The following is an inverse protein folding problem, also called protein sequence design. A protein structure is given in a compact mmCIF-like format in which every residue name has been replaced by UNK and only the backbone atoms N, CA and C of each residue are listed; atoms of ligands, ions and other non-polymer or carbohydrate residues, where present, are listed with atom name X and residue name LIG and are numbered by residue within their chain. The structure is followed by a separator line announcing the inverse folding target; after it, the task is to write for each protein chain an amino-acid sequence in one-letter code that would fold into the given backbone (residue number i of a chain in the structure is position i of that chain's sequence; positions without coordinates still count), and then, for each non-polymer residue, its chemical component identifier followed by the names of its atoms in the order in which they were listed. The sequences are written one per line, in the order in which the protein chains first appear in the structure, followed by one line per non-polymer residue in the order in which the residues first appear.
data_IF_166927906718
#
_entry.id   IF_166927906718
#
_cell.length_a   1.000
_cell.length_b   1.000
_cell.length_c   1.000
_cell.angle_alpha   90.00
_cell.angle_beta   90.00
_cell.angle_gamma   90.00
#
_symmetry.space_group_name_H-M   'P 1'
#
loop_
_entity.id
_entity.type
_entity.pdbx_description
1 polymer ?
#
# COMPACT_ATOMS: atom_id res chain seq x y z
N UNK A 1 31.15 16.97 5.47
CA UNK A 1 29.92 17.20 6.29
C UNK A 1 29.02 16.06 6.00
N UNK A 2 29.02 15.06 7.06
CA UNK A 2 28.36 14.00 6.68
C UNK A 2 26.86 14.54 7.10
N UNK A 3 25.81 14.69 6.46
CA UNK A 3 24.65 15.42 6.31
C UNK A 3 23.87 14.55 7.84
N UNK A 4 23.71 14.96 8.58
CA UNK A 4 22.47 14.09 9.39
C UNK A 4 21.31 14.18 9.24
N UNK A 5 20.93 13.18 8.14
CA UNK A 5 19.33 13.04 7.93
C UNK A 5 18.86 12.70 8.66
N UNK A 6 17.53 13.42 9.46
CA UNK A 6 16.83 12.98 10.46
C UNK A 6 16.20 11.59 9.92
N UNK A 7 16.38 10.57 11.30
CA UNK A 7 15.82 9.33 10.76
C UNK A 7 14.68 9.22 10.22
N UNK A 8 14.61 8.27 8.82
CA UNK A 8 13.95 8.21 8.00
C UNK A 8 12.30 7.95 8.56
N UNK A 9 11.57 8.61 8.74
CA UNK A 9 10.33 8.76 9.23
C UNK A 9 9.63 7.33 8.50
N UNK A 10 8.72 6.15 9.08
CA UNK A 10 8.30 5.35 8.52
C UNK A 10 6.85 5.62 8.47
N UNK A 11 6.67 5.10 6.81
CA UNK A 11 5.34 6.21 6.13
C UNK A 11 4.60 4.68 5.59
N UNK A 12 3.25 4.51 6.18
CA UNK A 12 1.92 3.41 5.26
C UNK A 12 1.18 3.92 4.71
N UNK A 13 0.51 3.44 3.47
CA UNK A 13 -0.65 3.71 3.10
C UNK A 13 -1.43 2.29 2.80
N UNK A 14 -2.43 2.23 3.06
CA UNK A 14 -3.72 1.11 2.51
C UNK A 14 -4.13 1.40 1.26
N UNK A 15 -4.52 0.50 0.61
CA UNK A 15 -5.60 0.61 -0.59
C UNK A 15 -6.69 -0.35 -0.46
N UNK A 16 -7.76 -0.36 -1.09
CA UNK A 16 -9.11 -0.98 -0.56
C UNK A 16 -9.47 -0.72 -2.21
N UNK A 17 -9.78 -1.79 -2.76
CA UNK A 17 -10.77 -2.02 -4.06
C UNK A 17 -11.88 -2.86 -3.77
N UNK A 18 -13.03 -2.39 -4.03
CA UNK A 18 -13.91 -3.12 -3.69
C UNK A 18 -14.87 -3.20 -5.28
N UNK A 19 -15.22 -4.65 -5.74
CA UNK A 19 -15.48 -4.95 -6.95
C UNK A 19 -17.29 -4.65 -7.50
N UNK A 20 -17.89 -4.20 -6.31
CA UNK A 20 -19.53 -4.38 -6.22
C UNK A 20 -19.50 -2.56 -6.45
N UNK A 21 -18.62 -2.10 -6.18
CA UNK A 21 -18.24 0.10 -6.35
C UNK A 21 -17.73 0.03 -7.63
N UNK A 22 -18.30 0.56 -8.55
CA UNK A 22 -17.85 0.44 -9.92
C UNK A 22 -17.12 1.82 -9.61
N UNK A 23 -15.31 1.60 -9.60
CA UNK A 23 -14.51 2.41 -9.52
C UNK A 23 -13.09 2.58 -9.40
N UNK A 24 -11.88 3.69 -9.30
CA UNK A 24 -10.43 2.61 -8.92
C UNK A 24 -10.65 2.14 -7.71
N UNK A 25 -9.38 1.67 -7.22
CA UNK A 25 -8.98 1.31 -5.47
C UNK A 25 -8.65 2.57 -4.60
N UNK A 26 -9.06 3.24 -3.74
CA UNK A 26 -8.72 4.02 -2.90
C UNK A 26 -7.81 3.84 -1.63
N UNK A 27 -7.42 5.23 -0.76
CA UNK A 27 -6.61 4.98 0.08
C UNK A 27 -7.30 5.19 1.38
N UNK A 28 -7.36 4.07 1.95
CA UNK A 28 -8.86 4.03 3.38
C UNK A 28 -7.65 4.45 4.74
N UNK A 29 -6.37 4.22 4.75
CA UNK A 29 -5.97 4.89 5.68
C UNK A 29 -4.10 5.67 5.19
N UNK A 30 -3.59 6.12 5.96
CA UNK A 30 -2.56 6.84 5.85
C UNK A 30 -1.73 7.37 6.79
N UNK A 31 -0.41 7.13 7.31
CA UNK A 31 0.60 7.84 8.36
C UNK A 31 1.71 7.63 8.18
N UNK A 32 2.24 8.26 9.54
CA UNK A 32 4.04 8.28 9.52
C UNK A 32 3.98 7.95 10.97
N UNK A 33 5.38 7.65 10.91
CA UNK A 33 6.28 7.54 12.90
C UNK A 33 4.89 6.32 13.16
N UNK A 34 4.84 6.47 14.18
CA UNK A 34 4.23 5.63 15.56
C UNK A 34 2.66 4.98 14.84
N UNK A 35 1.87 5.73 13.71
CA UNK A 35 0.72 5.25 13.02
C UNK A 35 1.10 4.75 11.77
N UNK A 36 2.19 4.96 11.57
CA UNK A 36 3.01 3.93 10.23
C UNK A 36 2.89 2.92 10.61
N UNK A 37 4.03 2.59 11.91
CA UNK A 37 3.87 1.31 12.65
C UNK A 37 2.70 0.39 12.99
N UNK A 38 1.78 1.34 13.30
CA UNK A 38 0.15 0.45 14.14
C UNK A 38 -0.48 0.10 12.64
N UNK A 39 -0.18 0.93 11.96
CA UNK A 39 -0.85 0.20 10.38
C UNK A 39 -0.60 -1.11 10.48
N UNK A 40 0.83 -1.07 9.46
CA UNK A 40 2.21 -2.00 9.31
C UNK A 40 1.42 -3.14 10.24
N UNK A 41 1.47 -3.24 11.44
CA UNK A 41 1.09 -4.50 12.58
C UNK A 41 -0.13 -4.66 12.59
N UNK A 42 -1.22 -3.93 12.12
CA UNK A 42 -3.10 -4.02 12.25
C UNK A 42 -2.81 -5.02 10.40
N UNK A 43 -2.39 -4.59 9.87
CA UNK A 43 -2.12 -5.01 8.36
C UNK A 43 -1.57 -6.50 8.40
N UNK A 44 -0.76 -6.71 9.31
CA UNK A 44 -0.21 -8.43 9.57
C UNK A 44 -1.46 -8.89 10.28
N UNK A 45 -1.45 -8.43 11.09
CA UNK A 45 -2.62 -9.22 12.04
C UNK A 45 -3.92 -9.62 11.58
N UNK A 46 -4.07 -8.62 10.37
CA UNK A 46 -5.25 -9.33 9.78
C UNK A 46 -4.75 -10.05 8.28
N UNK A 47 -3.76 -10.69 8.38
CA UNK A 47 -3.27 -11.02 7.00
C UNK A 47 -3.82 -10.43 5.46
N UNK A 48 -3.38 -8.99 5.80
CA UNK A 48 -3.35 -7.86 4.55
C UNK A 48 -1.55 -7.82 4.04
N UNK A 49 -1.29 -8.04 3.03
CA UNK A 49 -0.50 -8.05 2.41
C UNK A 49 0.14 -6.96 2.26
N UNK A 50 1.93 -6.87 3.08
CA UNK A 50 2.86 -5.55 3.23
C UNK A 50 3.87 -5.63 2.39
N UNK A 51 3.71 -4.32 1.31
CA UNK A 51 5.00 -4.14 0.08
C UNK A 51 5.75 -2.91 0.75
N UNK A 52 6.83 -3.33 0.45
CA UNK A 52 7.53 -1.84 1.46
C UNK A 52 7.98 -1.46 -0.05
N UNK A 53 7.69 0.03 -0.80
CA UNK A 53 7.90 0.30 -2.17
C UNK A 53 8.51 1.69 -1.75
N UNK A 54 9.38 2.39 -1.78
CA UNK A 54 9.93 3.58 -1.33
C UNK A 54 8.99 4.81 -2.53
N UNK A 55 9.03 3.78 -3.92
CA UNK A 55 8.68 4.73 -4.86
C UNK A 55 6.86 4.86 -5.19
N UNK A 56 6.66 3.72 -4.76
CA UNK A 56 5.24 4.02 -4.60
C UNK A 56 4.70 4.66 -3.25
N UNK A 57 5.43 4.74 -2.07
CA UNK A 57 4.89 5.37 -1.48
C UNK A 57 4.88 7.09 -1.36
N UNK A 58 6.10 7.34 -2.80
CA UNK A 58 6.50 8.63 -2.57
C UNK A 58 5.40 9.24 -3.57
N UNK A 59 4.21 8.46 -4.02
CA UNK A 59 3.06 8.90 -4.63
C UNK A 59 2.39 8.92 -4.25
N UNK A 60 1.90 7.64 -3.56
CA UNK A 60 0.28 7.05 -2.65
C UNK A 60 0.12 8.14 -1.47
N UNK A 61 1.34 8.51 -1.03
CA UNK A 61 1.19 9.25 0.27
C UNK A 61 0.72 10.74 0.10
N UNK A 62 0.81 11.14 -1.32
CA UNK A 62 0.23 12.32 -1.69
C UNK A 62 -1.19 12.03 -1.93
N UNK A 63 -1.79 10.82 -2.12
CA UNK A 63 -3.51 11.07 -2.34
C UNK A 63 -4.23 11.21 -0.42
N UNK A 64 -5.22 11.58 -0.95
CA UNK A 64 -6.14 12.12 0.14
C UNK A 64 -6.77 10.79 0.54
N UNK A 65 -7.30 10.60 2.00
CA UNK A 65 -8.21 9.76 2.79
C UNK A 65 -8.89 9.46 1.43
N UNK A 66 -9.83 8.41 1.24
CA UNK A 66 -10.97 7.66 0.38
C UNK A 66 -10.93 8.24 -0.62
N UNK A 67 -10.21 8.92 -1.01
CA UNK A 67 -9.75 9.54 -2.50
C UNK A 67 -9.56 8.03 -3.42
N UNK A 68 -10.01 8.36 -4.60
CA UNK A 68 -10.04 7.30 -5.65
C UNK A 68 -8.46 7.64 -6.51
N UNK A 69 -7.89 6.38 -6.36
CA UNK A 69 -6.63 6.33 -7.22
C UNK A 69 -6.82 7.25 -8.50
N UNK A 70 -6.12 8.42 -9.33
CA UNK A 70 -5.82 9.20 -10.29
C UNK A 70 -5.42 8.28 -11.30
N UNK A 71 -5.99 8.12 -12.79
CA UNK A 71 -5.40 7.52 -13.92
C UNK A 71 -4.58 7.76 -14.22
N UNK A 72 -3.47 8.54 -13.72
CA UNK A 72 -2.44 9.14 -14.27
C UNK A 72 -1.28 8.48 -12.94
N UNK A 73 -1.72 7.89 -12.81
CA UNK A 73 -0.89 6.50 -11.79
C UNK A 73 -1.22 5.63 -11.32
N UNK A 74 -1.90 4.54 -12.72
CA UNK A 74 -2.13 3.44 -12.76
C UNK A 74 -1.72 2.48 -12.53
N UNK A 75 -0.50 2.95 -13.69
CA UNK A 75 0.37 1.99 -13.89
C UNK A 75 1.35 1.50 -12.25
N UNK A 76 1.23 2.98 -12.10
CA UNK A 76 2.10 2.02 -10.08
C UNK A 76 0.95 1.32 -9.41
N UNK A 77 -0.33 1.53 -9.34
CA UNK A 77 -1.28 0.22 -8.96
C UNK A 77 -1.56 -0.75 -9.58
N UNK A 78 -1.17 -0.70 -10.72
CA UNK A 78 -1.39 -1.83 -11.71
C UNK A 78 0.42 -3.09 -11.22
N UNK A 79 1.50 -2.37 -10.73
CA UNK A 79 2.09 -3.31 -10.36
C UNK A 79 1.85 -3.67 -8.31
N UNK A 80 1.08 -3.17 -7.50
CA UNK A 80 0.83 -3.46 -6.68
C UNK A 80 -0.53 -4.44 -6.62
N UNK A 81 -1.55 -4.46 -7.97
CA UNK A 81 -2.30 -5.37 -8.49
C UNK A 81 -1.45 -6.97 -8.77
N UNK A 82 -0.83 -6.42 -9.72
CA UNK A 82 -0.09 -7.60 -10.04
C UNK A 82 0.93 -8.91 -9.00
N UNK A 83 1.11 -7.31 -7.50
CA UNK A 83 2.13 -8.50 -6.88
C UNK A 83 1.05 -8.86 -6.16
N UNK A 84 -0.39 -8.80 -5.51
CA UNK A 84 -1.50 -9.39 -5.27
C UNK A 84 -1.83 -10.75 -5.61
N UNK A 85 -1.85 -10.32 -7.14
CA UNK A 85 -2.30 -11.65 -7.71
C UNK A 85 -1.27 -12.82 -7.94
N UNK A 86 0.03 -12.48 -8.03
CA UNK A 86 1.56 -13.48 -7.94
C UNK A 86 0.90 -14.07 -5.94
N UNK A 87 0.94 -13.20 -5.05
CA UNK A 87 0.69 -13.78 -3.88
C UNK A 87 -0.62 -14.91 -4.13
N UNK A 88 -1.76 -14.39 -5.10
CA UNK A 88 -2.72 -15.49 -4.73
C UNK A 88 -2.41 -16.71 -6.00
N UNK A 89 -1.87 -16.73 -6.66
CA UNK A 89 -1.42 -17.87 -7.75
C UNK A 89 -0.47 -18.63 -6.81
N UNK A 90 0.50 -18.37 -5.92
CA UNK A 90 1.21 -18.80 -5.22
C UNK A 90 0.69 -19.36 -4.04
N UNK A 91 -0.76 -19.12 -3.62
CA UNK A 91 -1.47 -19.21 -2.39
C UNK A 91 -2.36 -20.54 -3.03
N UNK A 92 -2.59 -20.02 -4.32
CA UNK A 92 -3.63 -21.37 -4.80
C UNK A 92 -2.62 -22.73 -5.27
N UNK A 93 -1.12 -22.35 -5.51
CA UNK A 93 -0.33 -24.03 -5.57
C UNK A 93 -0.17 -24.85 -4.41
N UNK A 94 -0.86 -23.86 -2.88
CA UNK A 94 -0.51 -24.58 -1.61
C UNK A 94 -1.54 -25.83 -1.26
N UNK A 95 -2.31 -25.71 -2.29
CA UNK A 95 -3.25 -27.04 -2.06
C UNK A 95 -3.13 -28.29 -2.63
N UNK A 96 -2.07 -29.48 -1.83
CA UNK A 96 -1.77 -30.52 -1.93
C UNK A 96 -1.42 -31.30 -0.45
#
# INVERSE_FOLDING_TARGET
MKKNLPPKREQAVTLKYDPEVAGAPRVTAKGSGLIARKIIELARKHNIPVKEDPDLMQILSRLELNQEIPSSVYRVVAEVLAFVYSLNQKYGMKKE
#
